data_IF_931740100658
#
_entry.id   IF_931740100658
#
_cell.length_a   1.000
_cell.length_b   1.000
_cell.length_c   1.000
_cell.angle_alpha   90.00
_cell.angle_beta   90.00
_cell.angle_gamma   90.00
#
_symmetry.space_group_name_H-M   'P 1'
#
loop_
_entity.id
_entity.type
_entity.pdbx_description
1 polymer ?
#
# COMPACT_ATOMS: atom_id res chain seq x y z
N UNK A 1 15.76 10.31 24.00
CA UNK A 1 14.28 10.31 23.22
C UNK A 1 14.25 9.83 21.44
N UNK A 2 13.71 8.30 22.04
CA UNK A 2 13.53 7.66 20.57
C UNK A 2 12.51 8.50 19.94
N UNK A 3 13.38 9.04 18.54
CA UNK A 3 12.81 9.34 17.50
C UNK A 3 11.88 8.79 16.51
N UNK A 4 10.49 8.42 17.22
CA UNK A 4 9.79 7.75 16.12
C UNK A 4 9.40 7.96 15.01
N UNK A 5 10.84 8.16 13.81
CA UNK A 5 11.16 8.41 12.69
C UNK A 5 10.93 7.36 12.42
N UNK A 6 9.65 6.65 11.49
CA UNK A 6 9.71 5.65 10.37
C UNK A 6 8.28 5.51 9.84
N UNK A 7 7.91 6.34 9.67
CA UNK A 7 6.60 6.13 8.30
C UNK A 7 6.58 4.91 8.06
N UNK A 8 6.18 3.81 8.47
CA UNK A 8 6.38 2.24 7.39
C UNK A 8 5.56 2.57 6.37
N UNK A 9 6.69 2.07 5.30
CA UNK A 9 6.24 2.26 3.69
C UNK A 9 5.71 0.77 3.47
N UNK A 10 5.15 0.61 2.60
CA UNK A 10 4.64 -0.92 2.46
C UNK A 10 4.87 -1.00 0.54
N UNK A 11 5.14 -1.19 0.05
CA UNK A 11 5.53 -1.84 -1.65
C UNK A 11 4.19 -2.80 -1.84
N UNK A 12 3.05 -2.31 -2.65
CA UNK A 12 2.06 -3.35 -2.89
C UNK A 12 2.24 -3.08 -4.15
N UNK A 13 2.18 -4.81 -4.63
CA UNK A 13 1.79 -4.55 -6.07
C UNK A 13 1.00 -5.67 -6.76
N UNK A 14 0.36 -5.32 -7.14
CA UNK A 14 -1.09 -5.47 -8.01
C UNK A 14 -0.28 -6.13 -9.25
N UNK A 15 -0.96 -7.02 -9.54
CA UNK A 15 -1.72 -7.60 -11.01
C UNK A 15 -2.75 -7.71 -11.58
N UNK A 16 -2.75 -6.93 -12.77
CA UNK A 16 -3.50 -6.42 -13.97
C UNK A 16 -4.97 -7.33 -13.59
N UNK A 17 -5.33 -8.32 -13.57
CA UNK A 17 -6.23 -9.38 -13.39
C UNK A 17 -7.04 -8.93 -12.06
N UNK A 18 -6.48 -8.46 -10.92
CA UNK A 18 -7.17 -7.95 -9.52
C UNK A 18 -7.95 -6.98 -9.93
N UNK A 19 -9.16 -7.01 -10.07
CA UNK A 19 -10.31 -5.73 -10.04
C UNK A 19 -9.78 -4.65 -9.06
N UNK A 20 -10.13 -3.47 -9.71
CA UNK A 20 -9.64 -2.16 -8.88
C UNK A 20 -10.45 -2.16 -7.55
N UNK A 21 -11.67 -2.50 -7.09
CA UNK A 21 -12.13 -2.42 -6.04
C UNK A 21 -11.31 -2.79 -4.76
N UNK A 22 -10.84 -4.00 -5.39
CA UNK A 22 -9.87 -4.57 -4.23
C UNK A 22 -8.84 -4.08 -3.49
N UNK A 23 -8.28 -3.50 -4.50
CA UNK A 23 -6.77 -2.61 -4.52
C UNK A 23 -7.09 -1.65 -3.52
N UNK A 24 -8.39 -0.56 -4.13
CA UNK A 24 -8.87 0.45 -3.27
C UNK A 24 -9.34 -0.05 -1.64
N UNK A 25 -9.87 -1.14 -1.53
CA UNK A 25 -10.06 -1.97 -0.31
C UNK A 25 -8.80 -1.77 0.49
N UNK A 26 -7.52 -2.80 0.14
CA UNK A 26 -6.48 -2.66 0.89
C UNK A 26 -5.76 -1.53 1.13
N UNK A 27 -5.44 -0.56 -0.06
CA UNK A 27 -5.10 0.91 -0.05
C UNK A 27 -6.20 2.14 1.58
N UNK A 28 -7.56 1.79 1.50
CA UNK A 28 -8.09 2.34 2.60
C UNK A 28 -7.90 1.63 4.11
N UNK A 29 -7.32 0.44 3.88
CA UNK A 29 -6.49 -0.20 5.40
C UNK A 29 -5.56 0.57 5.74
N UNK A 30 -4.60 0.60 4.52
CA UNK A 30 -3.06 0.91 5.13
C UNK A 30 -3.56 2.58 5.53
N UNK A 31 -4.07 2.81 4.84
CA UNK A 31 -4.90 4.84 5.15
C UNK A 31 -5.27 4.90 6.49
N UNK A 32 -5.92 3.88 6.82
CA UNK A 32 -6.12 4.38 8.25
C UNK A 32 -5.48 3.94 9.03
N UNK A 33 -4.76 2.92 9.54
CA UNK A 33 -3.12 2.46 9.90
C UNK A 33 -2.06 3.19 10.07
N UNK A 34 -2.02 4.68 8.65
CA UNK A 34 -1.15 5.18 8.61
C UNK A 34 0.01 5.20 7.81
N UNK A 35 0.08 4.04 6.97
CA UNK A 35 1.12 3.08 6.22
C UNK A 35 0.82 3.99 5.03
N UNK A 36 2.19 4.70 4.44
CA UNK A 36 2.62 4.64 3.14
C UNK A 36 2.09 4.00 2.19
N UNK A 37 1.35 3.73 1.26
CA UNK A 37 1.69 3.06 0.08
C UNK A 37 2.36 3.13 -1.34
N UNK A 38 2.97 2.53 -1.79
CA UNK A 38 3.72 2.17 -3.17
C UNK A 38 2.92 1.37 -4.07
N UNK A 39 2.04 1.77 -4.74
CA UNK A 39 1.83 0.76 -5.67
C UNK A 39 2.35 0.81 -6.94
N UNK A 40 2.36 -0.32 -7.66
CA UNK A 40 3.24 -0.99 -8.84
C UNK A 40 2.78 -1.63 -9.55
N UNK A 41 2.01 -1.74 -10.63
CA UNK A 41 1.69 -3.21 -11.48
C UNK A 41 2.85 -3.92 -11.85
N UNK A 42 3.26 -5.41 -11.40
CA UNK A 42 4.32 -6.40 -12.09
C UNK A 42 3.67 -5.80 -13.84
N UNK A 43 5.35 -5.95 -14.72
CA UNK A 43 5.15 -6.46 -15.89
C UNK A 43 4.86 -8.13 -16.14
N UNK A 44 4.16 -7.86 -17.33
CA UNK A 44 3.36 -8.95 -18.12
C UNK A 44 5.09 -10.24 -17.89
#
# INVERSE_FOLDING_TARGET
>A
SLQSSDDPTVSLYVDKTVPMEQVVQVMNIAKRNQYKIILATSPE
#
